data_IF_068322197705
#
_entry.id   IF_068322197705
#
_cell.length_a   1.000
_cell.length_b   1.000
_cell.length_c   1.000
_cell.angle_alpha   90.00
_cell.angle_beta   90.00
_cell.angle_gamma   90.00
#
_symmetry.space_group_name_H-M   'P 1'
#
loop_
_entity.id
_entity.type
_entity.pdbx_description
1 polymer ?
#
# COMPACT_ATOMS: atom_id res chain seq x y z
N UNK A 1 48.63 4.53 -41.26
CA UNK A 1 47.18 4.04 -41.90
C UNK A 1 46.99 3.41 -40.56
N UNK A 2 45.97 4.24 -39.42
CA UNK A 2 45.37 3.74 -38.69
C UNK A 2 43.92 3.21 -39.09
N UNK A 3 43.74 2.01 -38.77
CA UNK A 3 42.59 1.48 -38.88
C UNK A 3 41.61 1.56 -37.34
N UNK A 4 41.29 2.50 -37.94
CA UNK A 4 39.46 3.22 -36.68
C UNK A 4 38.66 2.01 -36.38
N UNK A 5 38.82 1.01 -35.19
CA UNK A 5 37.81 0.61 -34.62
C UNK A 5 36.79 1.38 -34.03
N UNK A 6 35.96 1.37 -34.61
CA UNK A 6 34.27 1.83 -34.86
C UNK A 6 33.87 1.28 -33.75
N UNK A 7 33.94 1.77 -32.08
CA UNK A 7 33.39 1.32 -31.03
C UNK A 7 31.99 1.69 -31.51
N UNK A 8 30.86 0.68 -31.41
CA UNK A 8 29.20 0.78 -32.00
C UNK A 8 29.26 0.41 -30.16
N UNK A 9 28.26 1.75 -29.63
CA UNK A 9 27.92 2.06 -28.49
C UNK A 9 26.60 1.58 -28.70
N UNK A 10 26.16 0.85 -28.41
CA UNK A 10 24.85 0.27 -28.74
C UNK A 10 24.76 0.68 -27.03
N UNK A 11 23.66 2.11 -26.90
CA UNK A 11 23.03 2.50 -26.08
C UNK A 11 21.46 2.01 -25.34
N UNK A 12 21.49 0.74 -25.00
CA UNK A 12 20.50 0.30 -24.18
C UNK A 12 20.23 0.37 -23.12
N UNK A 13 19.85 1.87 -22.76
CA UNK A 13 19.25 2.06 -21.51
C UNK A 13 17.81 1.98 -21.85
N UNK A 14 17.12 1.01 -21.96
CA UNK A 14 16.33 0.76 -21.73
C UNK A 14 15.86 0.36 -19.84
N UNK A 15 15.33 1.41 -19.04
CA UNK A 15 15.68 0.75 -17.71
C UNK A 15 14.04 0.59 -17.28
N UNK A 16 14.35 -0.59 -17.57
CA UNK A 16 13.02 -1.59 -17.45
C UNK A 16 12.50 -1.45 -16.04
N UNK A 17 11.54 -0.77 -15.60
CA UNK A 17 11.11 -0.17 -13.93
C UNK A 17 9.26 -0.90 -13.81
N UNK A 18 9.36 -1.74 -12.79
CA UNK A 18 8.02 -2.58 -12.44
C UNK A 18 7.59 -1.45 -11.85
N UNK A 19 6.26 -0.43 -12.21
CA UNK A 19 6.12 0.18 -11.63
C UNK A 19 3.65 0.05 -10.63
N UNK A 20 3.61 0.86 -10.27
CA UNK A 20 2.39 0.23 -8.98
C UNK A 20 1.63 1.48 -9.27
N UNK A 21 0.25 0.98 -9.62
CA UNK A 21 -0.79 2.16 -10.52
C UNK A 21 -1.86 2.84 -9.59
N UNK A 22 -2.31 2.05 -9.24
CA UNK A 22 -3.73 2.69 -8.14
C UNK A 22 -3.39 2.49 -6.49
N UNK A 23 -3.22 3.26 -5.48
CA UNK A 23 -3.74 3.11 -4.07
C UNK A 23 -4.62 4.50 -3.65
N UNK A 24 -5.74 3.99 -3.33
CA UNK A 24 -6.78 4.53 -1.90
C UNK A 24 -6.48 4.55 -0.64
N UNK A 25 -7.09 5.96 0.15
CA UNK A 25 -6.68 6.01 1.13
C UNK A 25 -7.91 6.93 1.82
N UNK A 26 -8.46 6.86 2.51
CA UNK A 26 -9.48 7.49 3.41
C UNK A 26 -9.25 8.01 4.66
N UNK A 27 -10.16 8.70 5.12
CA UNK A 27 -11.02 8.70 6.93
C UNK A 27 -12.57 8.52 6.53
N UNK A 28 -13.36 7.77 7.71
CA UNK A 28 -14.67 7.65 7.60
C UNK A 28 -14.47 7.40 9.40
N UNK A 29 -15.32 8.45 9.61
CA UNK A 29 -14.97 8.42 11.58
C UNK A 29 -13.63 8.59 12.12
N UNK A 30 -13.56 7.51 13.51
CA UNK A 30 -12.16 7.57 13.61
C UNK A 30 -11.32 6.43 13.06
N UNK A 31 -11.86 6.12 11.52
CA UNK A 31 -11.21 5.00 11.25
C UNK A 31 -10.24 5.59 9.41
N UNK A 32 -9.20 5.43 9.65
CA UNK A 32 -8.74 5.48 8.16
C UNK A 32 -8.09 3.65 7.70
N UNK A 33 -8.15 4.46 6.11
CA UNK A 33 -8.50 2.92 5.65
C UNK A 33 -7.84 3.04 4.27
N UNK A 34 -6.61 1.71 4.11
CA UNK A 34 -6.00 1.78 2.88
C UNK A 34 -6.57 0.65 1.55
N UNK A 35 -6.42 1.01 0.90
CA UNK A 35 -6.65 -0.03 -0.43
C UNK A 35 -6.26 0.13 -1.68
N UNK A 36 -6.36 -1.09 -2.46
CA UNK A 36 -5.34 -1.05 -3.77
C UNK A 36 -5.43 -1.74 -4.71
N UNK A 37 -5.31 -1.67 -6.08
CA UNK A 37 -5.14 -2.97 -6.60
C UNK A 37 -4.21 -4.19 -6.46
N UNK A 38 -3.82 -4.82 -7.29
CA UNK A 38 -2.69 -5.60 -7.27
C UNK A 38 -1.69 -5.60 -8.52
N UNK A 39 -1.82 -5.08 -9.62
CA UNK A 39 -1.48 -5.16 -11.05
C UNK A 39 0.12 -4.27 -10.43
N UNK A 40 1.22 -5.00 -11.03
CA UNK A 40 2.57 -4.46 -11.36
C UNK A 40 2.75 -4.56 -12.92
N UNK A 41 2.73 -3.40 -13.61
CA UNK A 41 3.22 -3.26 -14.94
C UNK A 41 4.72 -3.24 -14.88
N UNK A 42 4.92 -3.81 -15.95
CA UNK A 42 6.55 -3.56 -16.97
C UNK A 42 6.26 -3.60 -18.38
N UNK A 43 6.71 -2.54 -18.35
CA UNK A 43 6.60 -1.82 -19.60
C UNK A 43 5.21 -1.75 -20.60
N UNK A 44 4.77 -1.46 -21.50
CA UNK A 44 3.57 -0.94 -21.51
C UNK A 44 2.34 -2.25 -21.53
N UNK A 45 3.04 -3.42 -21.63
CA UNK A 45 1.84 -4.62 -22.33
C UNK A 45 1.92 -5.83 -21.24
N UNK A 46 3.11 -5.73 -21.15
CA UNK A 46 3.38 -6.41 -19.55
C UNK A 46 2.71 -6.54 -17.81
N UNK A 47 2.12 -7.45 -17.41
CA UNK A 47 2.06 -7.16 -16.08
C UNK A 47 1.56 -8.40 -15.26
N UNK A 48 1.65 -8.58 -13.99
CA UNK A 48 1.24 -9.16 -13.20
C UNK A 48 0.27 -8.88 -12.37
N UNK A 49 -0.99 -9.51 -12.05
CA UNK A 49 -1.41 -9.42 -10.93
C UNK A 49 -1.60 -9.79 -9.32
N UNK A 50 -0.49 -9.94 -8.96
CA UNK A 50 -0.33 -10.23 -7.41
C UNK A 50 0.87 -9.31 -7.06
N UNK A 51 0.77 -8.13 -7.06
CA UNK A 51 1.88 -7.13 -6.70
C UNK A 51 0.95 -6.83 -5.03
N UNK A 52 2.06 -6.72 -3.95
CA UNK A 52 1.44 -6.08 -2.74
C UNK A 52 1.79 -5.11 -2.56
N UNK A 53 0.55 -4.30 -2.35
CA UNK A 53 0.50 -2.58 -2.21
C UNK A 53 0.37 -2.01 -0.76
N UNK A 54 -0.75 -3.11 -0.18
CA UNK A 54 -0.96 -2.48 1.15
C UNK A 54 -0.07 -3.46 2.30
N UNK A 55 0.58 -2.78 2.99
CA UNK A 55 1.85 -3.50 3.74
C UNK A 55 1.21 -2.70 5.43
N UNK A 56 1.74 -4.05 6.09
CA UNK A 56 2.15 -3.61 7.70
C UNK A 56 3.65 -3.24 8.12
N UNK A 57 3.91 -2.22 8.75
CA UNK A 57 5.09 -2.21 9.44
C UNK A 57 5.44 -1.80 10.57
N UNK A 58 6.14 -2.83 11.21
CA UNK A 58 5.99 -3.03 12.85
C UNK A 58 7.08 -1.90 13.36
N UNK A 59 6.78 -1.56 14.37
CA UNK A 59 7.93 -0.43 15.16
C UNK A 59 7.89 -0.85 16.16
N UNK A 60 9.03 -0.80 16.64
CA UNK A 60 9.21 -1.37 18.13
C UNK A 60 10.24 -0.05 18.94
N UNK A 61 9.70 0.76 19.99
CA UNK A 61 10.55 1.66 19.98
C UNK A 61 11.24 1.31 22.05
N UNK A 62 12.17 1.47 22.11
CA UNK A 62 12.56 0.85 23.50
C UNK A 62 12.93 1.90 24.67
N UNK A 63 12.85 1.90 25.80
CA UNK A 63 12.96 3.31 26.86
C UNK A 63 14.45 2.43 26.86
N UNK A 64 14.99 3.98 27.59
CA UNK A 64 16.64 3.76 28.30
C UNK A 64 16.25 3.14 28.96
N UNK A 65 17.67 2.07 28.93
CA UNK A 65 18.08 0.98 29.71
C UNK A 65 18.80 1.41 31.39
N UNK A 66 18.18 1.57 32.35
CA UNK A 66 18.12 2.07 33.57
C UNK A 66 19.84 1.00 34.04
N UNK A 67 21.01 2.13 34.04
CA UNK A 67 22.11 1.10 34.28
C UNK A 67 22.00 0.13 35.72
N UNK A 68 21.48 0.40 36.44
CA UNK A 68 21.20 -0.37 38.02
C UNK A 68 20.42 -1.54 37.31
N UNK A 69 19.51 -2.11 36.94
CA UNK A 69 18.42 -2.82 36.04
C UNK A 69 18.79 -3.84 35.01
N UNK A 70 18.94 -3.06 34.32
CA UNK A 70 19.65 -3.31 33.29
C UNK A 70 18.05 -4.15 32.25
N UNK A 71 17.37 -4.18 32.73
CA UNK A 71 15.83 -3.98 32.17
C UNK A 71 15.66 -3.31 30.99
N UNK A 72 15.61 -4.00 29.98
CA UNK A 72 14.58 -3.08 28.64
C UNK A 72 13.16 -3.33 28.92
N UNK A 73 12.63 -2.31 28.37
CA UNK A 73 11.25 -2.08 28.57
C UNK A 73 11.11 -0.79 27.00
N UNK A 74 9.29 -1.14 26.80
CA UNK A 74 9.08 -1.04 25.54
C UNK A 74 8.28 0.29 25.56
N UNK A 75 8.67 1.30 24.82
CA UNK A 75 7.75 2.66 25.07
C UNK A 75 6.72 2.36 24.57
N UNK A 76 7.44 2.21 22.85
CA UNK A 76 6.07 2.17 21.37
C UNK A 76 6.15 0.96 20.78
N UNK A 77 5.02 -0.06 20.44
CA UNK A 77 4.75 -1.09 20.06
C UNK A 77 3.38 -1.07 18.78
N UNK A 78 3.27 -0.74 17.82
CA UNK A 78 2.62 -0.59 17.41
C UNK A 78 3.37 -1.14 15.84
N UNK A 79 1.58 -1.48 14.90
CA UNK A 79 1.86 -1.91 13.33
C UNK A 79 1.61 -0.51 12.88
N UNK A 80 2.45 -0.08 11.93
CA UNK A 80 1.94 1.34 10.60
C UNK A 80 1.52 0.42 9.64
N UNK A 81 0.53 1.53 8.87
CA UNK A 81 0.38 0.75 7.51
C UNK A 81 1.10 1.45 6.68
N UNK A 82 1.35 0.73 5.49
CA UNK A 82 1.79 1.57 4.76
C UNK A 82 1.10 0.92 3.22
N UNK A 83 0.86 2.10 2.17
CA UNK A 83 0.39 1.77 0.68
C UNK A 83 1.32 2.55 0.16
N UNK A 84 1.23 2.28 -1.42
CA UNK A 84 2.39 2.75 -2.33
C UNK A 84 1.54 2.47 -4.09
N UNK A 85 2.59 3.71 -4.34
CA UNK A 85 2.51 3.50 -5.87
C UNK A 85 3.73 4.12 -6.23
N UNK A 86 4.07 3.55 -7.68
CA UNK A 86 5.37 3.90 -8.51
C UNK A 86 6.13 2.38 -8.23
N UNK A 87 7.66 2.52 -8.29
CA UNK A 87 8.65 1.90 -8.60
C UNK A 87 8.36 0.69 -7.33
N UNK A 88 7.96 -0.48 -7.71
CA UNK A 88 8.12 -1.40 -7.02
C UNK A 88 9.14 -1.93 -6.09
N UNK A 89 10.00 -2.02 -6.82
CA UNK A 89 11.30 -2.56 -6.03
C UNK A 89 11.89 -1.51 -5.24
N UNK A 90 11.32 -0.35 -5.12
CA UNK A 90 11.90 0.50 -4.61
C UNK A 90 11.34 0.52 -3.22
N UNK A 91 9.56 0.87 -3.78
CA UNK A 91 8.92 0.30 -2.37
C UNK A 91 8.96 -1.04 -1.64
N UNK A 92 9.49 -2.10 -1.73
CA UNK A 92 9.70 -2.84 -1.05
C UNK A 92 10.99 -3.05 -0.05
N UNK A 93 11.73 -2.33 -0.75
CA UNK A 93 13.42 -2.21 -0.26
C UNK A 93 12.98 -1.26 0.50
N UNK A 94 12.63 -0.01 0.72
CA UNK A 94 12.09 1.16 1.59
C UNK A 94 11.88 -0.07 3.12
N UNK A 95 10.33 -0.54 2.64
CA UNK A 95 9.34 -1.24 3.46
C UNK A 95 10.33 -2.43 4.08
N UNK A 96 10.92 -3.04 3.68
CA UNK A 96 11.76 -3.87 4.14
C UNK A 96 12.82 -3.59 5.27
N UNK A 97 13.43 -2.47 4.78
CA UNK A 97 14.55 -1.60 5.21
C UNK A 97 14.04 -0.82 6.73
N UNK A 98 13.05 -0.52 6.55
CA UNK A 98 12.13 0.12 7.30
C UNK A 98 11.87 -0.47 8.44
N UNK A 99 11.01 -1.54 8.02
CA UNK A 99 10.73 -2.62 9.22
C UNK A 99 11.60 -3.59 9.99
N UNK A 100 12.71 -3.62 9.67
CA UNK A 100 14.29 -4.31 10.46
C UNK A 100 14.57 -2.81 11.36
N UNK A 101 14.59 -1.52 10.66
CA UNK A 101 15.18 -0.63 11.81
C UNK A 101 14.02 -0.01 12.56
N UNK A 102 13.13 -0.03 12.56
CA UNK A 102 11.84 0.59 13.59
C UNK A 102 11.64 -0.20 14.43
N UNK A 103 11.96 -1.52 13.94
CA UNK A 103 12.03 -2.47 15.61
C UNK A 103 13.16 -2.04 16.43
N UNK A 104 14.58 -1.67 15.82
CA UNK A 104 15.82 -1.47 16.81
C UNK A 104 15.82 0.05 17.30
N UNK A 105 15.11 0.80 17.78
CA UNK A 105 14.71 2.03 17.83
C UNK A 105 15.04 2.21 19.73
N UNK A 106 15.62 2.89 20.27
CA UNK A 106 15.82 3.31 21.37
C UNK A 106 15.42 4.87 21.54
N UNK A 107 14.14 5.18 22.49
CA UNK A 107 14.04 6.89 22.98
C UNK A 107 14.80 7.06 23.32
N UNK A 108 15.61 8.08 23.06
CA UNK A 108 16.19 9.13 24.37
C UNK A 108 15.73 10.30 25.06
N UNK A 109 15.83 10.12 26.32
CA UNK A 109 15.08 11.34 27.47
C UNK A 109 15.09 13.18 26.62
N UNK A 110 15.97 13.50 25.82
CA UNK A 110 16.82 14.31 25.69
C UNK A 110 16.70 15.25 23.97
N UNK A 111 16.07 13.60 22.78
CA UNK A 111 15.57 14.01 22.00
C UNK A 111 14.34 14.61 21.54
N UNK A 112 13.65 15.66 20.95
CA UNK A 112 12.38 15.96 21.23
C UNK A 112 11.43 15.96 20.62
N UNK A 113 11.55 14.54 20.01
CA UNK A 113 10.11 14.29 19.28
C UNK A 113 9.90 12.47 19.54
N UNK A 114 8.73 12.51 20.34
CA UNK A 114 8.08 11.15 20.07
C UNK A 114 6.96 11.19 19.34
N UNK A 115 6.81 11.39 18.52
CA UNK A 115 5.79 11.88 17.54
C UNK A 115 5.51 10.79 16.86
N UNK A 116 4.04 10.47 15.70
CA UNK A 116 4.99 9.65 14.50
C UNK A 116 5.49 10.86 13.17
N UNK A 117 5.42 11.56 13.71
CA UNK A 117 6.35 12.43 12.75
C UNK A 117 7.44 11.98 12.82
N UNK A 118 7.87 12.09 14.44
CA UNK A 118 9.73 11.86 15.03
C UNK A 118 9.94 10.18 14.45
N UNK A 119 8.84 9.92 13.70
CA UNK A 119 8.90 7.96 13.15
C UNK A 119 9.46 8.04 11.56
N UNK A 120 8.62 9.00 11.40
CA UNK A 120 8.88 9.59 9.87
C UNK A 120 10.24 10.47 9.48
N UNK A 121 10.55 10.94 10.22
CA UNK A 121 11.51 11.63 9.83
C UNK A 121 12.51 10.29 9.99
N UNK A 122 12.55 9.28 10.66
CA UNK A 122 13.81 8.46 10.16
C UNK A 122 13.41 7.63 8.83
N UNK A 123 11.93 7.48 8.88
CA UNK A 123 11.93 6.84 7.20
C UNK A 123 12.57 7.65 6.23
N UNK A 124 12.32 8.91 6.28
CA UNK A 124 12.47 10.07 5.78
C UNK A 124 14.02 9.39 5.01
N UNK A 125 15.01 9.15 5.79
CA UNK A 125 16.38 8.82 5.81
C UNK A 125 16.65 8.22 5.12
N UNK A 126 15.93 6.51 5.45
CA UNK A 126 16.18 5.16 4.27
C UNK A 126 15.56 5.38 3.11
N UNK A 127 14.70 6.45 3.15
CA UNK A 127 13.99 6.20 1.96
C UNK A 127 14.65 7.11 0.50
N UNK A 128 15.65 8.30 1.54
CA UNK A 128 16.23 9.28 0.12
C UNK A 128 17.56 7.96 -0.27
N UNK A 129 18.04 7.37 1.03
CA UNK A 129 19.17 6.65 0.73
C UNK A 129 18.92 5.60 0.08
N UNK A 130 17.96 4.82 0.37
CA UNK A 130 17.75 3.69 -1.05
C UNK A 130 17.21 3.93 -2.32
N UNK A 131 16.34 4.74 -2.52
CA UNK A 131 16.27 5.40 -3.99
C UNK A 131 17.17 6.36 -4.53
N UNK A 132 18.30 6.92 -3.92
CA UNK A 132 19.38 7.28 -4.00
C UNK A 132 20.60 6.03 -4.90
N UNK A 133 20.27 4.74 -4.04
CA UNK A 133 21.54 3.59 -4.44
C UNK A 133 20.68 3.37 -5.05
N UNK A 134 19.75 2.76 -5.60
CA UNK A 134 18.92 2.66 -6.72
C UNK A 134 19.42 3.18 -8.27
N UNK A 135 18.90 4.67 -7.86
CA UNK A 135 19.46 5.08 -9.40
C UNK A 135 20.75 5.13 -9.38
N UNK A 136 21.55 5.84 -8.64
CA UNK A 136 23.15 5.70 -8.82
C UNK A 136 23.86 4.39 -9.68
N UNK A 137 23.15 3.25 -8.53
CA UNK A 137 23.72 1.96 -8.56
C UNK A 137 23.25 1.00 -9.97
N UNK A 138 22.08 1.07 -10.23
CA UNK A 138 21.12 0.56 -10.91
C UNK A 138 20.82 0.77 -12.21
N UNK A 139 20.69 2.04 -12.35
CA UNK A 139 19.81 3.03 -13.29
C UNK A 139 18.55 3.05 -13.31
N UNK A 140 18.15 2.54 -12.40
CA UNK A 140 16.25 2.51 -12.09
C UNK A 140 15.92 3.88 -11.60
N UNK A 141 14.80 3.89 -12.18
CA UNK A 141 13.30 4.88 -11.65
C UNK A 141 13.35 4.64 -10.41
N UNK A 142 13.26 5.11 -9.43
CA UNK A 142 13.14 5.01 -7.90
C UNK A 142 11.92 5.70 -7.36
N UNK A 143 11.35 6.72 -8.50
CA UNK A 143 10.13 7.24 -8.40
C UNK A 143 8.80 6.72 -7.75
N UNK A 144 8.52 6.99 -6.44
CA UNK A 144 7.74 6.24 -5.58
C UNK A 144 6.65 7.65 -4.94
N UNK A 145 5.80 7.31 -4.63
CA UNK A 145 4.86 8.07 -3.55
C UNK A 145 4.14 6.90 -2.92
N UNK A 146 3.88 6.90 -1.53
CA UNK A 146 3.35 5.83 -0.27
C UNK A 146 2.93 6.85 0.44
N UNK A 147 2.06 6.31 1.60
CA UNK A 147 1.59 6.69 2.78
C UNK A 147 2.05 5.36 3.72
N UNK A 148 2.88 6.59 5.33
CA UNK A 148 2.66 5.89 6.23
C UNK A 148 1.70 6.16 7.41
N UNK A 149 0.47 5.44 8.15
CA UNK A 149 -0.32 5.43 8.59
C UNK A 149 0.31 5.02 10.22
N UNK A 150 -0.01 5.82 11.37
CA UNK A 150 0.29 5.51 12.50
C UNK A 150 -0.77 5.95 14.08
N UNK A 151 -0.66 4.97 15.15
CA UNK A 151 -1.02 6.00 16.01
C UNK A 151 0.29 6.78 16.46
N UNK A 152 -0.32 7.86 16.79
CA UNK A 152 0.74 8.91 17.11
C UNK A 152 0.60 9.04 19.18
N UNK A 153 1.73 9.06 19.76
CA UNK A 153 1.83 8.68 20.95
C UNK A 153 1.43 10.21 21.12
N UNK A 154 1.69 11.29 21.31
CA UNK A 154 1.93 12.60 21.34
C UNK A 154 0.43 13.38 21.29
N UNK A 155 -0.17 12.99 20.34
CA UNK A 155 -1.94 13.55 19.93
C UNK A 155 -2.39 12.41 20.20
N UNK A 156 -2.13 11.27 20.46
CA UNK A 156 -3.33 10.39 20.99
C UNK A 156 -4.29 9.72 19.77
N UNK A 157 -4.04 10.10 18.85
CA UNK A 157 -4.57 9.61 17.47
C UNK A 157 -3.62 8.93 16.29
N UNK A 158 -4.64 8.10 15.28
CA UNK A 158 -4.32 7.20 14.28
C UNK A 158 -3.66 8.63 13.12
N UNK A 159 -2.67 9.03 12.83
CA UNK A 159 -1.95 9.80 11.75
C UNK A 159 -1.95 9.75 10.42
N UNK A 160 -2.05 10.36 9.04
CA UNK A 160 -1.20 9.98 8.19
C UNK A 160 -0.19 10.68 7.58
N UNK A 161 0.75 10.10 6.75
CA UNK A 161 1.76 11.20 6.04
C UNK A 161 1.95 10.78 4.96
N UNK A 162 1.45 11.30 4.17
CA UNK A 162 2.46 11.30 2.47
C UNK A 162 3.91 11.24 2.27
N UNK A 163 4.56 10.65 1.90
CA UNK A 163 5.82 10.74 1.26
C UNK A 163 5.91 10.65 -0.48
N UNK A 164 6.55 11.67 -0.74
CA UNK A 164 6.70 12.08 -2.46
C UNK A 164 7.99 12.35 -2.46
N UNK A 165 8.20 11.45 -3.59
CA UNK A 165 10.03 11.41 -3.79
C UNK A 165 10.25 12.39 -5.05
N UNK A 166 10.90 13.82 -4.59
CA UNK A 166 11.74 14.21 -6.01
C UNK A 166 12.47 14.60 -6.30
N UNK A 167 12.84 14.66 -7.54
CA UNK A 167 14.25 14.48 -8.34
C UNK A 167 14.89 15.91 -8.67
N UNK A 168 15.36 16.34 -7.61
CA UNK A 168 16.45 17.67 -7.54
C UNK A 168 17.17 17.43 -8.33
N UNK A 169 17.91 17.14 -9.66
CA UNK A 169 18.60 16.94 -10.58
C UNK A 169 19.93 15.81 -10.02
N UNK A 170 20.13 16.71 -8.67
CA UNK A 170 21.89 16.10 -8.43
C UNK A 170 21.65 15.01 -7.05
N UNK A 171 20.06 14.80 -6.11
CA UNK A 171 20.21 13.88 -5.64
C UNK A 171 18.05 14.16 -5.64
N UNK A 172 18.22 13.50 -4.64
CA UNK A 172 16.37 13.29 -3.90
C UNK A 172 16.19 13.83 -3.01
N UNK A 173 15.21 14.53 -2.83
CA UNK A 173 14.38 15.08 -1.74
C UNK A 173 13.08 14.50 -1.37
N UNK A 174 12.75 14.72 0.16
CA UNK A 174 11.29 13.75 0.07
C UNK A 174 10.41 14.77 0.56
N UNK A 175 9.23 15.31 -0.33
CA UNK A 175 8.09 15.91 1.03
C UNK A 175 7.46 14.88 1.70
N UNK A 176 7.03 15.47 2.65
CA UNK A 176 6.42 14.81 3.75
C UNK A 176 5.13 15.42 4.32
N UNK A 177 3.68 15.37 4.24
CA UNK A 177 2.94 15.91 4.37
C UNK A 177 1.90 15.34 4.85
N UNK A 178 0.97 15.78 6.22
CA UNK A 178 0.31 15.22 6.86
C UNK A 178 -0.84 15.32 6.27
N UNK A 179 -1.93 14.10 6.35
CA UNK A 179 -2.68 14.04 5.69
C UNK A 179 -4.12 13.20 5.80
N UNK A 180 -5.21 13.18 5.66
CA UNK A 180 -6.19 12.61 5.90
C UNK A 180 -7.36 13.29 7.40
N UNK A 181 -6.94 14.73 7.85
CA UNK A 181 -7.19 14.96 8.73
C UNK A 181 -8.52 15.12 9.29
N UNK A 182 -9.12 15.59 8.00
CA UNK A 182 -10.91 16.15 8.80
C UNK A 182 -11.47 14.56 7.96
N UNK A 183 -13.15 14.75 8.40
CA UNK A 183 -14.27 13.84 8.41
C UNK A 183 -14.36 13.37 6.98
N UNK A 184 -14.28 12.09 5.82
CA UNK A 184 -14.45 11.89 4.41
C UNK A 184 -13.64 12.73 3.50
N UNK A 185 -12.45 12.90 3.92
CA UNK A 185 -10.88 12.95 3.52
C UNK A 185 -10.26 11.64 2.77
N UNK A 186 -10.12 11.82 1.43
CA UNK A 186 -9.65 10.86 0.76
C UNK A 186 -8.33 11.14 0.02
N UNK A 187 -7.38 10.31 -0.23
CA UNK A 187 -6.40 10.51 -1.28
C UNK A 187 -6.17 9.38 -2.33
N UNK A 188 -5.77 9.99 -3.45
CA UNK A 188 -5.52 8.68 -4.83
C UNK A 188 -3.97 8.97 -5.10
N UNK A 189 -3.06 7.82 -4.98
CA UNK A 189 -1.84 7.68 -5.77
C UNK A 189 -1.99 7.18 -6.38
N UNK A 190 -0.95 6.97 -7.48
CA UNK A 190 -0.49 6.91 -9.06
C UNK A 190 -1.40 6.82 -10.11
N UNK A 191 -1.20 6.01 -11.48
CA UNK A 191 -1.29 6.47 -13.15
C UNK A 191 -3.14 6.26 -12.75
N UNK A 192 -3.98 5.52 -11.88
CA UNK A 192 -5.19 5.22 -11.39
C UNK A 192 -6.15 6.71 -11.25
N UNK A 193 -5.29 7.73 -10.42
CA UNK A 193 -5.61 8.80 -10.00
C UNK A 193 -6.52 9.58 -10.59
N UNK A 194 -6.23 10.00 -11.59
CA UNK A 194 -7.42 11.12 -12.38
C UNK A 194 -8.55 10.32 -12.75
N UNK A 195 -8.74 8.94 -13.02
CA UNK A 195 -9.74 8.60 -13.15
C UNK A 195 -10.67 8.23 -11.98
N UNK A 196 -10.18 7.67 -10.96
CA UNK A 196 -10.66 7.84 -9.37
C UNK A 196 -11.25 8.84 -8.97
N UNK A 197 -10.69 10.16 -9.40
CA UNK A 197 -11.10 11.55 -9.00
C UNK A 197 -12.17 11.52 -9.76
N UNK A 198 -12.48 11.55 -11.23
CA UNK A 198 -13.59 11.68 -11.74
C UNK A 198 -14.89 11.27 -11.76
N UNK A 199 -14.71 9.91 -11.22
CA UNK A 199 -15.73 8.53 -11.07
C UNK A 199 -16.15 9.70 -9.45
N UNK A 200 -15.54 9.74 -8.38
CA UNK A 200 -15.45 10.72 -7.14
C UNK A 200 -16.54 11.49 -7.29
N UNK A 201 -15.93 12.74 -8.28
CA UNK A 201 -17.03 14.38 -8.63
C UNK A 201 -17.90 13.79 -9.27
N UNK A 202 -18.01 13.12 -10.10
CA UNK A 202 -19.57 12.88 -10.78
C UNK A 202 -20.54 11.94 -9.89
N UNK A 203 -20.15 11.19 -8.69
CA UNK A 203 -21.12 10.33 -7.79
C UNK A 203 -20.83 10.65 -6.13
N UNK A 204 -19.92 11.35 -6.23
CA UNK A 204 -20.26 11.81 -4.36
C UNK A 204 -19.57 10.81 -3.62
N UNK A 205 -18.79 10.86 -2.64
CA UNK A 205 -19.00 9.78 -1.61
C UNK A 205 -20.27 9.58 -0.67
N UNK A 206 -20.96 8.28 -1.16
CA UNK A 206 -22.10 8.23 -0.34
C UNK A 206 -22.12 7.42 1.11
N UNK A 207 -21.41 6.36 1.07
CA UNK A 207 -20.66 5.54 1.82
C UNK A 207 -19.34 4.99 1.77
N UNK A 208 -19.14 4.62 2.94
CA UNK A 208 -17.86 3.83 3.52
C UNK A 208 -17.48 2.79 2.12
N UNK A 209 -18.42 2.17 1.40
CA UNK A 209 -17.90 1.18 0.34
C UNK A 209 -18.25 2.17 -0.99
N UNK A 210 -18.44 3.08 -1.06
CA UNK A 210 -17.96 4.07 -2.52
C UNK A 210 -16.98 3.68 -3.09
N UNK A 211 -15.59 4.24 -2.14
CA UNK A 211 -14.02 4.46 -2.84
C UNK A 211 -13.72 2.69 -3.00
N UNK A 212 -14.15 1.62 -2.59
CA UNK A 212 -14.09 0.24 -3.02
C UNK A 212 -14.98 0.34 -4.77
N UNK A 213 -15.74 0.42 -4.69
CA UNK A 213 -16.59 0.44 -5.80
C UNK A 213 -15.94 1.28 -7.14
N UNK A 214 -14.94 2.40 -6.54
CA UNK A 214 -14.40 3.21 -7.84
C UNK A 214 -13.32 2.85 -7.68
N UNK A 215 -12.37 2.00 -6.89
CA UNK A 215 -11.19 0.99 -7.10
C UNK A 215 -11.43 0.12 -8.06
N UNK A 216 -12.39 -0.83 -7.85
CA UNK A 216 -12.94 -1.81 -8.41
C UNK A 216 -13.22 -1.75 -10.00
N UNK A 217 -13.86 -0.76 -10.22
CA UNK A 217 -14.56 0.02 -11.67
C UNK A 217 -13.42 0.67 -12.19
N UNK A 218 -12.14 1.42 -11.64
CA UNK A 218 -10.28 1.71 -12.08
C UNK A 218 -9.80 0.34 -12.53
N UNK A 219 -10.01 -0.45 -12.15
CA UNK A 219 -9.51 -1.67 -12.28
C UNK A 219 -10.00 -2.65 -13.11
N UNK A 220 -11.00 -2.24 -13.67
CA UNK A 220 -11.85 -3.21 -14.45
C UNK A 220 -11.81 -1.61 -16.00
N UNK A 221 -10.90 -0.74 -16.27
CA UNK A 221 -11.48 0.30 -17.00
C UNK A 221 -9.99 -0.32 -17.83
N UNK A 222 -10.67 -0.76 -19.29
CA UNK A 222 -9.28 -0.77 -20.31
C UNK A 222 -8.89 -0.01 -20.77
N UNK A 223 -9.00 1.53 -20.55
CA UNK A 223 -8.42 2.37 -21.07
C UNK A 223 -7.40 2.63 -20.20
N UNK A 224 -6.93 2.14 -19.24
CA UNK A 224 -6.22 2.15 -18.02
C UNK A 224 -5.20 1.09 -17.44
N UNK A 225 -4.74 0.15 -19.07
CA UNK A 225 -4.31 -1.07 -18.42
C UNK A 225 -3.19 -0.99 -17.41
N UNK A 226 -2.80 -0.46 -16.93
CA UNK A 226 -1.66 -0.33 -16.07
C UNK A 226 -2.42 -0.40 -14.20
N UNK A 227 -3.47 0.11 -14.53
CA UNK A 227 -4.47 -0.80 -13.04
C UNK A 227 -5.03 -2.15 -12.95
N UNK A 228 -5.00 -2.75 -12.63
CA UNK A 228 -5.91 -3.83 -12.16
C UNK A 228 -5.75 -4.86 -11.30
N UNK A 229 -6.17 -6.16 -11.62
CA UNK A 229 -6.32 -7.31 -10.86
C UNK A 229 -7.21 -7.38 -9.74
N UNK A 230 -6.74 -8.22 -8.57
CA UNK A 230 -7.59 -8.19 -7.19
C UNK A 230 -7.09 -7.04 -5.84
N UNK A 231 -8.03 -6.60 -5.29
CA UNK A 231 -8.32 -5.66 -4.46
C UNK A 231 -7.06 -5.94 -3.20
N UNK A 232 -6.89 -5.14 -2.77
CA UNK A 232 -5.76 -5.26 -1.46
C UNK A 232 -6.30 -3.80 -0.48
N UNK A 233 -6.49 -4.61 0.81
CA UNK A 233 -6.72 -3.85 1.43
C UNK A 233 -6.70 -3.43 3.57
N UNK A 234 -6.49 -2.67 3.90
CA UNK A 234 -6.18 -2.72 5.40
C UNK A 234 -6.66 -1.87 6.20
N UNK A 235 -6.97 -1.34 7.44
CA UNK A 235 -7.54 -0.24 8.38
C UNK A 235 -6.68 -0.16 9.84
N UNK A 236 -6.64 0.53 10.37
CA UNK A 236 -6.52 0.99 11.96
C UNK A 236 -7.48 0.65 13.01
N UNK A 237 -7.02 -0.44 13.46
CA UNK A 237 -7.95 -1.32 14.27
C UNK A 237 -8.36 -0.04 15.56
N UNK A 238 -9.05 -0.22 16.40
CA UNK A 238 -9.16 0.71 17.90
C UNK A 238 -8.16 0.62 18.49
N UNK A 239 -7.01 0.06 18.52
CA UNK A 239 -5.84 0.01 19.22
C UNK A 239 -4.93 0.46 18.51
N UNK A 240 -4.97 1.06 17.75
CA UNK A 240 -3.92 2.07 17.05
C UNK A 240 -3.28 1.05 15.80
N UNK A 241 -3.52 -0.12 16.12
CA UNK A 241 -2.74 -1.30 15.07
C UNK A 241 -3.12 -1.23 13.62
N UNK A 242 -2.21 -0.63 12.24
CA UNK A 242 -2.50 -1.37 11.36
C UNK A 242 -2.93 -2.79 11.05
N UNK A 243 -3.88 -2.82 10.09
CA UNK A 243 -4.12 -4.73 10.25
C UNK A 243 -4.36 -4.64 8.68
N UNK A 244 -3.52 -6.01 7.77
CA UNK A 244 -4.65 -6.22 6.56
C UNK A 244 -5.61 -6.96 6.74
N UNK A 245 -6.61 -6.93 5.58
CA UNK A 245 -7.81 -8.14 5.82
C UNK A 245 -7.66 -8.66 4.09
N UNK A 246 -8.79 -9.28 3.95
CA UNK A 246 -8.92 -10.04 2.54
C UNK A 246 -10.41 -9.25 2.54
N UNK A 247 -9.85 -9.51 0.83
CA UNK A 247 -11.52 -8.75 0.49
C UNK A 247 -12.39 -9.99 0.29
N UNK A 248 -13.71 -10.09 0.14
CA UNK A 248 -14.71 -10.78 -0.69
C UNK A 248 -15.08 -10.02 -1.20
N UNK A 249 -15.13 -10.48 -2.53
CA UNK A 249 -15.60 -10.00 -4.20
C UNK A 249 -16.68 -10.83 -4.70
N UNK A 250 -17.09 -11.02 -5.49
CA UNK A 250 -17.88 -11.74 -6.44
C UNK A 250 -17.56 -11.86 -7.79
N UNK A 251 -17.93 -13.06 -8.48
CA UNK A 251 -18.75 -12.67 -9.88
C UNK A 251 -20.12 -13.43 -10.02
N UNK A 252 -20.19 -13.02 -11.44
CA UNK A 252 -21.47 -13.96 -12.30
C UNK A 252 -20.99 -14.77 -13.46
N UNK A 253 -20.95 -16.26 -13.25
CA UNK A 253 -20.74 -17.14 -14.26
C UNK A 253 -21.65 -16.87 -15.36
N UNK A 254 -21.66 -17.59 -16.25
CA UNK A 254 -22.19 -17.82 -17.45
C UNK A 254 -23.65 -18.35 -17.84
N UNK A 255 -23.89 -19.20 -16.10
CA UNK A 255 -25.17 -19.76 -16.06
C UNK A 255 -25.78 -18.99 -14.74
N UNK A 256 -25.49 -17.88 -14.65
CA UNK A 256 -26.12 -16.46 -13.63
C UNK A 256 -26.16 -17.46 -12.14
N UNK A 257 -24.83 -17.88 -12.49
CA UNK A 257 -24.45 -18.32 -10.77
C UNK A 257 -23.39 -17.27 -10.13
N UNK A 258 -23.45 -16.78 -9.01
CA UNK A 258 -23.06 -15.83 -7.99
C UNK A 258 -21.75 -17.03 -7.52
N UNK A 259 -20.89 -16.64 -7.94
CA UNK A 259 -19.74 -17.37 -6.91
C UNK A 259 -19.25 -16.18 -6.07
N UNK A 260 -18.56 -16.50 -5.25
CA UNK A 260 -17.71 -15.90 -3.76
C UNK A 260 -16.06 -15.65 -4.27
N UNK A 261 -15.56 -14.70 -4.35
CA UNK A 261 -14.26 -14.82 -4.44
C UNK A 261 -13.40 -14.05 -3.23
N UNK A 262 -12.77 -14.94 -2.49
CA UNK A 262 -11.80 -14.52 -1.79
C UNK A 262 -10.64 -14.33 -1.52
N UNK A 263 -9.72 -13.08 -1.69
CA UNK A 263 -8.60 -12.25 -2.27
C UNK A 263 -7.80 -11.93 -0.88
N UNK A 264 -6.51 -12.64 -0.60
CA UNK A 264 -5.69 -11.85 0.06
C UNK A 264 -4.44 -11.18 -0.47
N UNK A 265 -3.91 -9.90 -0.39
CA UNK A 265 -2.92 -9.35 -0.76
C UNK A 265 -2.94 -9.96 -2.29
N UNK A 266 -3.92 -9.53 -3.15
CA UNK A 266 -4.06 -9.77 -4.37
C UNK A 266 -4.19 -11.45 -4.98
N UNK A 267 -3.89 -12.42 -3.87
CA UNK A 267 -3.97 -13.99 -4.29
C UNK A 267 -5.44 -14.48 -4.05
N UNK A 268 -5.51 -14.97 -4.73
CA UNK A 268 -6.97 -15.88 -4.86
C UNK A 268 -6.94 -17.13 -3.68
N UNK A 269 -7.34 -17.24 -2.54
CA UNK A 269 -6.93 -18.05 -1.52
C UNK A 269 -7.96 -19.68 -1.34
N UNK A 270 -9.30 -19.55 -2.03
CA UNK A 270 -9.76 -20.82 -2.02
C UNK A 270 -9.73 -20.98 -3.60
N UNK A 271 -8.85 -21.39 -4.36
CA UNK A 271 -8.94 -22.39 -5.85
C UNK A 271 -8.44 -23.79 -5.41
N UNK A 272 -8.52 -24.62 -6.35
CA UNK A 272 -8.31 -26.15 -5.92
C UNK A 272 -6.79 -26.47 -5.51
N UNK A 273 -6.14 -25.63 -5.97
CA UNK A 273 -4.12 -25.09 -5.49
C UNK A 273 -4.16 -24.98 -3.96
N UNK A 274 -5.56 -24.42 -3.22
CA UNK A 274 -4.89 -24.03 -1.57
C UNK A 274 -5.87 -25.01 -1.28
N UNK A 275 -7.34 -25.81 -1.36
CA UNK A 275 -8.06 -26.42 -0.97
C UNK A 275 -7.29 -27.97 -1.07
N UNK A 276 -6.23 -28.68 -1.49
CA UNK A 276 -6.19 -29.66 -2.06
C UNK A 276 -4.80 -30.21 -1.07
N UNK A 277 -4.03 -29.31 -0.63
CA UNK A 277 -2.69 -29.84 0.35
C UNK A 277 -3.10 -29.99 1.68
N UNK A 278 -3.53 -31.43 2.02
CA UNK A 278 -2.99 -32.07 3.24
C UNK A 278 -1.85 -31.59 4.19
N UNK A 279 -2.53 -31.22 5.51
CA UNK A 279 -1.96 -30.59 6.74
C UNK A 279 -2.37 -29.52 7.38
N UNK A 280 -2.82 -29.89 8.74
CA UNK A 280 -3.20 -29.37 9.77
C UNK A 280 -3.12 -27.16 10.46
N UNK A 281 -2.41 -26.93 9.20
CA UNK A 281 -2.74 -25.60 9.07
C UNK A 281 -3.25 -24.67 8.22
N UNK A 282 -4.16 -23.75 8.35
CA UNK A 282 -5.04 -23.13 7.83
C UNK A 282 -4.53 -21.86 8.27
N UNK A 283 -5.15 -20.83 6.62
CA UNK A 283 -4.58 -19.50 6.97
C UNK A 283 -6.04 -18.73 7.53
N UNK A 284 -5.83 -18.06 8.58
CA UNK A 284 -6.38 -17.97 9.58
C UNK A 284 -6.53 -16.33 9.05
N UNK A 285 -7.85 -15.87 8.07
CA UNK A 285 -7.53 -14.54 7.61
C UNK A 285 -8.92 -13.92 7.41
N UNK A 286 -9.16 -12.77 8.41
CA UNK A 286 -10.17 -12.13 8.46
C UNK A 286 -10.72 -11.21 7.08
N UNK A 287 -11.84 -11.09 6.43
CA UNK A 287 -12.32 -10.47 5.43
C UNK A 287 -13.31 -9.87 5.58
N UNK A 288 -13.51 -8.47 4.82
CA UNK A 288 -14.51 -7.64 4.37
C UNK A 288 -15.25 -7.70 3.32
N UNK A 289 -16.49 -7.64 3.26
CA UNK A 289 -17.53 -7.93 2.25
C UNK A 289 -18.08 -6.66 1.39
N UNK A 290 -17.55 -5.44 1.27
CA UNK A 290 -17.52 -4.31 0.42
C UNK A 290 -18.69 -4.37 -0.88
N UNK A 291 -18.71 -5.36 -1.08
CA UNK A 291 -19.62 -4.95 -2.50
C UNK A 291 -20.95 -6.32 -1.67
N UNK A 292 -21.21 -6.33 -0.71
CA UNK A 292 -22.47 -7.03 0.13
C UNK A 292 -23.91 -6.70 -0.29
N UNK A 293 -24.14 -5.19 -0.72
CA UNK A 293 -25.23 -4.52 -0.79
C UNK A 293 -25.71 -5.33 -2.35
N UNK A 294 -24.43 -5.06 -3.44
CA UNK A 294 -24.95 -5.27 -5.02
C UNK A 294 -25.27 -6.96 -5.14
N UNK A 295 -24.60 -7.92 -3.92
CA UNK A 295 -25.07 -9.03 -4.28
C UNK A 295 -26.74 -9.08 -3.63
N UNK A 296 -27.05 -8.31 -2.34
CA UNK A 296 -28.16 -8.76 -2.30
C UNK A 296 -29.37 -8.08 -2.94
N UNK A 297 -28.97 -6.94 -3.64
CA UNK A 297 -29.28 -6.11 -4.86
C UNK A 297 -29.94 -7.45 -6.15
N UNK A 298 -28.82 -8.03 -6.87
CA UNK A 298 -28.99 -9.48 -7.82
C UNK A 298 -29.22 -10.63 -7.17
N UNK A 299 -29.80 -10.67 -5.67
CA UNK A 299 -30.32 -11.77 -5.20
C UNK A 299 -31.94 -11.43 -5.50
N UNK A 300 -32.15 -10.09 -4.77
CA UNK A 300 -33.63 -9.86 -5.29
C UNK A 300 -34.22 -9.52 -6.37
N UNK A 301 -33.17 -8.92 -7.49
CA UNK A 301 -33.66 -9.07 -8.75
C UNK A 301 -33.67 -10.88 -9.29
N UNK A 302 -33.14 -11.20 -8.54
CA UNK A 302 -33.57 -12.86 -9.07
C UNK A 302 -34.73 -13.61 -8.94
N UNK A 303 -34.96 -12.61 -7.41
CA UNK A 303 -36.61 -13.43 -6.78
C UNK A 303 -36.16 -14.36 -5.47
N UNK A 304 -35.07 -14.57 -5.15
CA UNK A 304 -34.53 -15.43 -4.60
C UNK A 304 -34.35 -15.20 -3.02
N UNK A 305 -34.58 -14.06 -2.43
CA UNK A 305 -34.78 -13.31 -1.43
C UNK A 305 -36.09 -14.03 -0.50
N UNK A 306 -35.00 -14.89 0.78
CA UNK A 306 -36.00 -15.17 1.70
C UNK A 306 -36.49 -14.35 2.72
#
# INVERSE_FOLDING_TARGET
>A
MQAASHLFIINFNLTKTLFMTLCLAWKNGDRIRFASDSRISFDDDQYSDVGIKVMEVSVKIDNPIPYETGIVTTAYNYKLGMCFAGSTTNAYLIKETINDVLQRLQFTPFCEDFSLRGICRVIEKFVASTSGALRDGLGMDPNIEFLIGGFCPENQRVMVYKFELIDCHDHYEIMVDEVLDDEDDYISLGSGTTRAEEIILERGIASENTLFKVLREVCQDEDIPDVGGLLQYGHFENDGNFKVFGVADYRIKEDDLLEYIYVYRGTLLYREEFEIDERNLHIAQKFIMPFEDEIKEYWKQQGLDS
#
